data_IF_537264921262
#
_entry.id   IF_537264921262
#
_cell.length_a   1.000
_cell.length_b   1.000
_cell.length_c   1.000
_cell.angle_alpha   90.00
_cell.angle_beta   90.00
_cell.angle_gamma   90.00
#
_symmetry.space_group_name_H-M   'P 1'
#
loop_
_entity.id
_entity.type
_entity.pdbx_description
1 polymer ?
#
# COMPACT_ATOMS: atom_id res chain seq x y z
N UNK A 1 16.98 9.07 24.85
CA UNK A 1 17.57 8.49 24.24
C UNK A 1 16.69 7.44 22.94
N UNK A 2 16.33 6.66 23.53
CA UNK A 2 15.49 5.76 22.66
C UNK A 2 14.72 6.41 21.25
N UNK A 3 13.68 7.07 22.21
CA UNK A 3 12.99 7.81 20.86
C UNK A 3 13.71 8.87 19.84
N UNK A 4 15.06 9.60 20.38
CA UNK A 4 15.68 10.09 19.31
C UNK A 4 16.06 8.86 18.57
N UNK A 5 16.64 8.01 18.81
CA UNK A 5 17.12 7.00 18.01
C UNK A 5 16.40 6.39 16.64
N UNK A 6 15.00 5.82 17.39
CA UNK A 6 14.03 6.18 16.40
C UNK A 6 13.95 6.48 15.15
N UNK A 7 13.83 7.92 16.42
CA UNK A 7 13.04 9.49 15.39
C UNK A 7 14.42 9.48 13.91
N UNK A 8 15.72 9.70 14.49
CA UNK A 8 16.78 9.46 13.67
C UNK A 8 17.01 8.07 12.56
N UNK A 9 16.48 7.13 12.59
CA UNK A 9 16.55 6.00 11.98
C UNK A 9 15.39 6.16 11.02
N UNK A 10 14.26 6.60 11.33
CA UNK A 10 13.26 7.25 10.47
C UNK A 10 13.26 8.45 9.58
N UNK A 11 14.06 9.02 9.69
CA UNK A 11 14.71 10.16 9.05
C UNK A 11 15.37 10.16 7.86
N UNK A 12 16.41 8.80 8.15
CA UNK A 12 17.39 8.47 7.40
C UNK A 12 16.77 7.35 6.24
N UNK A 13 15.75 6.29 7.54
CA UNK A 13 15.38 5.83 5.96
C UNK A 13 14.39 6.44 5.09
N UNK A 14 13.42 7.53 5.35
CA UNK A 14 12.91 8.50 4.66
C UNK A 14 13.99 9.02 3.45
N UNK A 15 14.93 9.60 3.74
CA UNK A 15 15.86 10.14 3.05
C UNK A 15 16.36 9.40 1.82
N UNK A 16 16.95 8.36 2.79
CA UNK A 16 17.15 6.72 1.79
C UNK A 16 16.37 6.56 0.59
N UNK A 17 15.11 6.43 0.85
CA UNK A 17 13.92 6.15 0.31
C UNK A 17 13.74 7.48 -0.78
N UNK A 18 14.21 8.67 -0.90
CA UNK A 18 13.74 9.56 -1.36
C UNK A 18 14.81 9.53 -2.35
N UNK A 19 15.97 9.34 -2.02
CA UNK A 19 17.01 9.13 -3.39
C UNK A 19 16.92 8.12 -4.29
N UNK A 20 15.85 7.29 -3.86
CA UNK A 20 15.90 5.89 -5.02
C UNK A 20 14.97 6.20 -5.95
N UNK A 21 13.86 7.39 -5.95
CA UNK A 21 13.10 7.92 -6.94
C UNK A 21 13.79 9.15 -7.76
N UNK A 22 15.71 9.21 -7.72
CA UNK A 22 16.25 9.90 -8.26
C UNK A 22 16.92 8.98 -9.33
N UNK A 23 17.10 7.77 -9.70
CA UNK A 23 17.37 7.01 -9.92
C UNK A 23 16.25 6.95 -11.08
N UNK A 24 16.61 6.90 -12.62
CA UNK A 24 15.23 6.82 -14.16
C UNK A 24 15.30 5.23 -14.07
N UNK A 25 15.61 4.26 -13.72
CA UNK A 25 15.19 2.95 -13.36
C UNK A 25 14.09 2.93 -12.68
N UNK A 26 14.32 3.58 -11.52
CA UNK A 26 13.51 3.03 -10.63
C UNK A 26 11.92 3.85 -10.73
N UNK A 27 12.09 5.09 -11.44
CA UNK A 27 11.05 5.53 -11.68
C UNK A 27 9.95 5.13 -13.03
N UNK A 28 10.96 4.39 -13.64
CA UNK A 28 10.35 3.69 -14.89
C UNK A 28 9.52 2.75 -14.10
N UNK A 29 9.99 1.98 -13.64
CA UNK A 29 9.42 0.77 -12.62
C UNK A 29 7.99 1.01 -11.51
N UNK A 30 8.50 2.79 -11.27
CA UNK A 30 6.84 3.41 -10.43
C UNK A 30 5.91 3.29 -11.63
N UNK A 31 6.37 3.71 -12.79
CA UNK A 31 5.56 4.11 -13.85
C UNK A 31 4.83 2.76 -13.98
N UNK A 32 5.35 1.96 -14.36
CA UNK A 32 4.87 0.46 -15.19
C UNK A 32 4.20 -0.14 -13.66
N UNK A 33 3.89 0.26 -12.32
CA UNK A 33 3.44 -0.22 -11.30
C UNK A 33 2.10 0.51 -11.63
N UNK A 34 2.49 2.05 -11.72
CA UNK A 34 1.22 2.83 -11.93
C UNK A 34 0.37 2.26 -12.84
N UNK A 35 1.02 2.25 -14.28
CA UNK A 35 -0.12 1.60 -15.12
C UNK A 35 -0.66 0.18 -14.97
N UNK A 36 0.04 -0.70 -14.20
CA UNK A 36 -0.32 -1.83 -13.56
C UNK A 36 -1.87 -1.36 -12.41
N UNK A 37 -1.49 -0.66 -11.99
CA UNK A 37 -2.44 0.04 -10.57
C UNK A 37 -3.61 0.19 -11.23
N UNK A 38 -3.87 0.97 -12.63
CA UNK A 38 -4.96 1.77 -12.90
C UNK A 38 -5.72 0.14 -14.01
N UNK A 39 -5.16 -0.29 -14.51
CA UNK A 39 -5.42 -1.65 -15.21
C UNK A 39 -6.37 -2.32 -14.15
N UNK A 40 -5.43 -2.75 -12.92
CA UNK A 40 -6.13 -3.19 -11.68
C UNK A 40 -7.16 -2.71 -10.83
N UNK A 41 -7.38 -1.05 -11.09
CA UNK A 41 -8.96 -0.34 -10.62
C UNK A 41 -10.00 -0.64 -11.73
N UNK A 42 -9.71 -1.63 -12.68
CA UNK A 42 -11.03 -1.85 -13.34
C UNK A 42 -11.34 -3.61 -13.00
N UNK A 43 -10.41 -4.05 -12.46
CA UNK A 43 -11.12 -5.50 -12.00
C UNK A 43 -11.30 -5.18 -10.27
N UNK A 44 -12.32 -4.80 -10.21
CA UNK A 44 -12.81 -4.78 -9.06
C UNK A 44 -13.84 -5.61 -8.80
N UNK A 45 -13.97 -6.91 -8.31
CA UNK A 45 -15.03 -7.41 -7.46
C UNK A 45 -16.23 -7.36 -6.71
N UNK A 46 -17.15 -6.70 -6.85
CA UNK A 46 -18.30 -6.18 -6.11
C UNK A 46 -19.05 -7.48 -5.75
N UNK A 47 -18.67 -8.28 -4.23
CA UNK A 47 -19.46 -8.87 -3.77
C UNK A 47 -20.84 -8.75 -2.79
N UNK A 48 -20.70 -7.79 -2.77
CA UNK A 48 -21.85 -7.02 -1.78
C UNK A 48 -22.04 -5.38 -2.36
N UNK A 49 -22.91 -4.70 -1.75
CA UNK A 49 -23.19 -3.21 -1.66
C UNK A 49 -21.98 -2.95 -0.89
N UNK A 50 -21.71 -3.34 -0.10
CA UNK A 50 -20.75 -2.76 1.16
C UNK A 50 -19.21 -3.68 0.93
N UNK A 51 -19.30 -4.85 -0.20
CA UNK A 51 -17.77 -5.12 -0.48
C UNK A 51 -17.23 -5.06 -1.46
N UNK A 52 -15.99 -4.69 -1.84
CA UNK A 52 -15.66 -4.43 -3.12
C UNK A 52 -14.17 -4.80 -2.83
N UNK A 53 -13.85 -6.06 -3.44
CA UNK A 53 -11.94 -6.32 -3.62
C UNK A 53 -11.87 -5.67 -4.42
N UNK A 54 -10.64 -4.71 -4.20
CA UNK A 54 -10.11 -4.34 -5.23
C UNK A 54 -8.81 -4.46 -4.90
N UNK A 55 -7.51 -4.78 -6.18
CA UNK A 55 -6.62 -5.24 -6.19
C UNK A 55 -5.79 -4.08 -7.16
N UNK A 56 -6.23 -3.11 -6.97
CA UNK A 56 -4.93 -2.23 -6.97
C UNK A 56 -4.55 -1.26 -6.36
N UNK A 57 -4.60 -1.52 -4.75
CA UNK A 57 -3.88 -1.52 -3.90
C UNK A 57 -2.20 -2.00 -4.26
N UNK A 58 -2.17 -3.11 -4.57
CA UNK A 58 -1.31 -4.10 -4.29
C UNK A 58 0.17 -3.50 -5.17
N UNK A 59 -0.51 -2.56 -6.06
CA UNK A 59 1.17 -1.94 -6.90
C UNK A 59 1.80 -0.84 -5.90
N UNK A 60 1.04 -0.23 -4.94
CA UNK A 60 1.45 0.60 -4.01
C UNK A 60 2.23 0.19 -3.34
N UNK A 61 2.13 -1.23 -2.23
CA UNK A 61 2.30 -1.82 -0.94
C UNK A 61 3.48 -2.32 -2.07
N UNK A 62 4.11 -2.79 -3.15
CA UNK A 62 5.21 -3.29 -3.74
C UNK A 62 6.01 -2.36 -3.74
N UNK A 63 5.08 -0.85 -4.82
CA UNK A 63 6.39 -0.29 -4.54
C UNK A 63 6.68 0.51 -2.87
N UNK A 64 6.22 0.51 -1.85
CA UNK A 64 6.34 1.00 -1.07
C UNK A 64 7.51 -0.06 -0.16
N UNK A 65 7.29 -1.40 -0.34
CA UNK A 65 8.67 -2.14 -0.35
C UNK A 65 9.55 -2.09 -0.69
N UNK A 66 9.46 -2.01 -2.16
CA UNK A 66 10.64 -1.58 -2.86
C UNK A 66 11.84 -0.44 -2.62
N UNK A 67 10.86 1.01 -2.96
CA UNK A 67 11.63 1.99 -2.82
C UNK A 67 11.44 2.23 -1.20
N UNK A 68 10.42 2.46 -0.46
CA UNK A 68 10.26 2.83 0.83
C UNK A 68 9.55 3.68 0.87
N UNK A 69 9.17 4.24 2.38
CA UNK A 69 7.92 5.16 2.77
C UNK A 69 8.18 6.18 2.03
N UNK A 70 9.31 7.07 1.82
CA UNK A 70 9.20 8.26 0.97
C UNK A 70 8.46 8.13 -0.34
N UNK A 71 9.07 6.68 -1.42
CA UNK A 71 8.49 6.74 -2.63
C UNK A 71 7.32 6.17 -2.34
N UNK A 72 6.73 5.30 -1.73
CA UNK A 72 5.57 4.93 -1.39
C UNK A 72 4.35 5.77 -1.57
N UNK A 73 4.64 7.19 -0.28
CA UNK A 73 3.77 8.09 0.23
C UNK A 73 4.05 9.20 -1.63
N UNK A 74 4.59 9.38 -2.42
CA UNK A 74 5.02 10.41 -3.35
C UNK A 74 4.22 9.09 -4.55
N UNK A 75 3.96 7.93 -4.68
CA UNK A 75 3.84 7.00 -5.39
C UNK A 75 2.02 6.46 -5.50
N UNK A 76 2.01 6.78 -3.93
CA UNK A 76 0.65 6.59 -2.90
C UNK A 76 -0.23 7.91 -3.94
N UNK A 77 -0.25 8.98 -3.48
CA UNK A 77 -0.60 10.45 -4.34
C UNK A 77 -0.88 10.35 -5.81
N UNK A 78 0.20 10.49 -6.35
CA UNK A 78 0.79 10.51 -7.67
C UNK A 78 -0.35 9.41 -8.01
N UNK A 79 -0.39 8.43 -8.13
CA UNK A 79 -1.47 7.14 -8.18
C UNK A 79 -3.21 7.96 -7.65
N UNK A 80 -3.61 7.90 -6.36
CA UNK A 80 -4.70 8.78 -6.20
C UNK A 80 -5.10 9.53 -7.44
N UNK A 81 -4.15 10.86 -7.73
CA UNK A 81 -4.76 11.50 -8.89
C UNK A 81 -4.46 11.07 -10.38
N UNK A 82 -4.02 10.30 -10.70
CA UNK A 82 -3.85 9.65 -11.86
C UNK A 82 -5.46 8.75 -11.71
N UNK A 83 -5.96 8.01 -10.86
CA UNK A 83 -7.14 7.03 -11.02
C UNK A 83 -8.12 8.23 -11.21
N UNK A 84 -8.21 9.37 -10.56
CA UNK A 84 -9.17 10.10 -10.44
C UNK A 84 -9.48 10.89 -11.58
N UNK A 85 -8.33 11.83 -12.37
CA UNK A 85 -8.06 11.42 -13.74
C UNK A 85 -9.25 10.72 -15.01
N UNK A 86 -8.55 9.53 -14.55
CA UNK A 86 -8.73 8.23 -15.89
C UNK A 86 -10.02 8.26 -15.09
N UNK A 87 -10.68 7.90 -14.04
CA UNK A 87 -11.97 6.88 -13.50
C UNK A 87 -12.95 8.10 -12.62
N UNK A 88 -13.07 9.51 -12.98
CA UNK A 88 -13.74 9.84 -11.34
C UNK A 88 -15.05 9.58 -11.04
N UNK A 89 -15.08 9.18 -9.85
CA UNK A 89 -16.03 8.34 -9.03
C UNK A 89 -16.69 9.54 -8.34
N UNK A 90 -16.61 10.65 -7.99
CA UNK A 90 -17.71 11.70 -7.52
C UNK A 90 -16.23 13.29 -7.83
N UNK A 91 -17.06 13.93 -6.83
CA UNK A 91 -16.03 15.39 -6.65
C UNK A 91 -14.34 14.96 -6.48
N UNK A 92 -13.72 15.76 -6.36
CA UNK A 92 -12.37 15.36 -6.13
C UNK A 92 -12.41 16.23 -4.69
N UNK A 93 -11.52 15.10 -3.54
CA UNK A 93 -11.00 15.68 -2.63
C UNK A 93 -10.10 15.24 -2.14
N UNK A 94 -8.97 17.05 -2.07
CA UNK A 94 -7.27 16.41 -1.40
C UNK A 94 -7.23 15.78 -0.19
N UNK A 95 -8.26 15.15 0.31
CA UNK A 95 -8.05 14.16 2.31
C UNK A 95 -7.76 12.87 1.25
N UNK A 96 -8.34 12.48 0.16
CA UNK A 96 -8.12 10.71 -0.30
C UNK A 96 -6.81 11.09 -0.68
N UNK A 97 -6.30 11.75 -1.45
CA UNK A 97 -5.06 11.92 -1.51
C UNK A 97 -3.73 11.73 -0.63
N UNK A 98 -3.69 12.82 0.68
CA UNK A 98 -3.70 12.69 1.77
C UNK A 98 -3.66 11.73 2.10
N UNK A 99 -4.74 10.39 2.53
CA UNK A 99 -4.87 9.15 2.62
C UNK A 99 -4.28 8.21 1.97
N UNK A 100 -3.71 8.48 0.79
CA UNK A 100 -2.98 7.40 -0.19
C UNK A 100 -1.70 7.88 0.40
N UNK A 101 -1.27 9.06 0.61
CA UNK A 101 0.56 9.17 1.01
C UNK A 101 0.67 8.53 2.14
N UNK A 102 -0.45 8.94 3.60
CA UNK A 102 -0.05 8.24 4.83
C UNK A 102 -0.31 6.41 4.84
N UNK A 103 -0.74 6.50 3.80
CA UNK A 103 -0.85 4.32 3.37
C UNK A 103 0.47 4.00 2.67
N UNK A 104 0.97 4.64 1.89
CA UNK A 104 2.26 4.50 1.18
C UNK A 104 3.35 4.83 2.27
N UNK A 105 3.03 5.69 3.25
CA UNK A 105 4.24 5.96 4.70
C UNK A 105 4.07 5.28 5.28
N UNK A 106 3.12 4.18 5.37
CA UNK A 106 2.78 3.31 6.55
C UNK A 106 3.38 1.61 5.99
N UNK A 107 2.95 1.88 4.87
CA UNK A 107 3.59 0.15 3.70
C UNK A 107 5.03 0.18 3.94
N UNK A 108 5.61 1.57 3.42
CA UNK A 108 6.85 1.56 3.14
C UNK A 108 7.79 1.37 4.83
N UNK A 109 7.03 1.90 5.62
CA UNK A 109 7.64 1.70 6.79
C UNK A 109 7.57 0.26 7.51
N UNK A 110 6.92 -0.53 7.13
CA UNK A 110 7.14 -1.80 7.74
C UNK A 110 7.22 -2.75 6.91
N UNK A 111 7.75 -2.64 5.31
CA UNK A 111 8.50 -3.74 4.23
C UNK A 111 9.79 -3.61 4.00
N UNK A 112 10.11 -1.99 3.99
CA UNK A 112 11.26 -1.39 3.15
C UNK A 112 12.38 -1.94 4.21
N UNK A 113 13.13 -2.55 3.35
CA UNK A 113 14.80 -3.47 3.24
C UNK A 113 13.99 -4.73 4.85
N UNK A 114 12.80 -4.76 4.79
CA UNK A 114 12.40 -6.09 5.77
C UNK A 114 11.96 -7.19 4.96
N UNK A 115 11.87 -8.16 5.71
CA UNK A 115 11.07 -9.78 4.75
C UNK A 115 9.78 -9.24 4.98
N UNK A 116 8.83 -9.17 4.04
CA UNK A 116 7.31 -9.31 4.35
C UNK A 116 6.43 -10.05 4.79
N UNK A 117 6.70 -10.75 6.45
CA UNK A 117 6.55 -11.74 6.57
C UNK A 117 4.99 -11.79 6.90
N UNK A 118 3.89 -12.66 6.81
CA UNK A 118 2.80 -12.37 6.90
C UNK A 118 1.98 -11.97 8.06
N UNK A 119 2.88 -11.89 9.15
CA UNK A 119 2.05 -11.44 10.35
C UNK A 119 2.55 -9.43 10.34
N UNK A 120 3.65 -9.55 9.26
CA UNK A 120 4.17 -7.81 9.31
C UNK A 120 3.31 -7.85 8.17
N UNK A 121 3.10 -8.25 7.06
CA UNK A 121 2.01 -7.86 6.26
C UNK A 121 0.45 -7.51 7.20
N UNK A 122 0.29 -8.80 7.90
CA UNK A 122 -1.07 -8.38 8.66
C UNK A 122 -1.06 -7.19 9.51
N UNK A 123 -0.43 -6.93 10.32
CA UNK A 123 -0.01 -5.64 11.09
C UNK A 123 -0.05 -4.31 10.13
N UNK A 124 0.29 -4.13 9.23
CA UNK A 124 0.81 -3.16 8.45
C UNK A 124 -0.43 -3.07 7.51
N UNK A 125 -1.40 -3.34 7.20
CA UNK A 125 -2.73 -3.97 6.70
C UNK A 125 -3.83 -3.46 7.72
N UNK A 126 -3.99 -4.25 8.91
CA UNK A 126 -4.54 -3.52 9.49
C UNK A 126 -4.09 -2.19 10.50
N UNK A 127 -3.10 -1.60 10.58
CA UNK A 127 -2.63 -0.31 10.90
C UNK A 127 -3.53 0.55 9.54
N UNK A 128 -2.99 0.46 8.73
CA UNK A 128 -3.68 1.16 7.44
C UNK A 128 -4.78 1.14 7.17
N UNK A 129 -5.70 -0.10 8.02
CA UNK A 129 -7.44 -0.29 7.45
C UNK A 129 -7.98 0.74 9.06
N UNK A 130 -7.24 0.96 9.78
CA UNK A 130 -7.55 1.51 11.08
C UNK A 130 -7.41 3.44 10.69
N UNK A 131 -6.08 3.50 10.47
CA UNK A 131 -5.57 4.80 10.63
C UNK A 131 -6.46 5.61 9.32
N UNK A 132 -6.17 5.06 8.11
CA UNK A 132 -6.36 5.34 7.02
C UNK A 132 -7.74 5.41 6.41
N UNK A 133 -8.36 4.12 6.15
CA UNK A 133 -9.38 3.84 5.95
C UNK A 133 -10.95 4.05 6.96
N UNK A 134 -10.75 3.54 8.13
CA UNK A 134 -11.58 3.84 8.62
C UNK A 134 -11.56 5.48 9.17
N UNK A 135 -10.45 5.42 10.31
CA UNK A 135 -10.02 7.25 10.43
C UNK A 135 -10.29 7.95 9.22
N UNK A 136 -8.85 8.82 8.21
CA UNK A 136 -8.92 9.34 7.42
C UNK A 136 -9.94 9.48 6.42
N UNK A 137 -10.38 8.37 5.86
CA UNK A 137 -11.63 8.48 5.04
C UNK A 137 -12.76 8.41 5.36
N UNK A 138 -12.79 8.41 6.38
CA UNK A 138 -14.46 8.14 7.00
C UNK A 138 -14.34 9.67 7.71
N UNK A 139 -13.39 10.69 7.94
CA UNK A 139 -13.87 11.66 8.36
C UNK A 139 -13.79 13.21 6.98
N UNK A 140 -13.21 12.56 5.46
CA UNK A 140 -12.77 12.98 4.83
C UNK A 140 -14.25 12.93 4.20
N UNK A 141 -15.18 11.73 4.33
CA UNK A 141 -16.20 11.57 3.64
C UNK A 141 -17.31 12.24 4.73
N UNK A 142 -17.07 12.55 5.67
CA UNK A 142 -18.05 13.30 6.89
C UNK A 142 -18.16 14.85 6.37
N UNK A 143 -16.47 15.42 6.55
CA UNK A 143 -16.21 16.78 5.47
C UNK A 143 -17.54 16.85 4.49
N UNK A 144 -16.88 16.17 3.15
CA UNK A 144 -17.43 16.41 1.96
C UNK A 144 -19.23 16.34 1.77
N UNK A 145 -19.70 15.28 2.83
CA UNK A 145 -21.06 15.07 2.55
C UNK A 145 -22.12 16.26 4.31
N UNK A 146 -21.25 16.65 4.62
CA UNK A 146 -21.28 17.00 5.73
C UNK A 146 -22.56 16.64 6.57
N UNK A 147 -21.89 14.85 7.48
CA UNK A 147 -22.88 14.34 7.97
C UNK A 147 -22.89 14.81 9.53
N UNK A 148 -24.23 14.70 9.44
CA UNK A 148 -24.34 15.00 11.27
C UNK A 148 -24.15 13.56 12.11
N UNK A 149 -23.75 13.62 13.00
CA UNK A 149 -23.37 12.97 14.03
C UNK A 149 -23.85 11.62 14.06
N UNK A 150 -25.45 11.24 13.83
CA UNK A 150 -25.72 10.07 14.21
C UNK A 150 -25.20 9.67 12.46
N UNK A 151 -25.37 9.93 11.21
CA UNK A 151 -24.75 9.82 10.24
C UNK A 151 -23.25 9.19 10.03
N UNK A 152 -22.62 10.21 10.61
CA UNK A 152 -21.12 9.69 10.95
C UNK A 152 -21.32 8.12 11.90
N UNK A 153 -21.65 8.48 12.65
CA UNK A 153 -21.32 6.88 13.41
C UNK A 153 -21.83 5.70 12.77
N UNK A 154 -22.83 5.84 12.06
CA UNK A 154 -23.52 5.00 10.94
C UNK A 154 -22.69 4.25 10.21
N UNK A 155 -22.23 5.50 9.63
CA UNK A 155 -20.57 5.22 8.61
C UNK A 155 -19.40 4.91 8.96
N UNK A 156 -19.17 4.84 10.01
CA UNK A 156 -17.86 4.75 10.90
C UNK A 156 -18.02 3.43 10.90
N UNK A 157 -18.97 2.66 11.88
CA UNK A 157 -19.19 1.55 12.21
C UNK A 157 -19.49 0.39 10.77
N UNK A 158 -20.08 0.81 9.93
CA UNK A 158 -20.17 -0.02 8.91
C UNK A 158 -19.27 -0.01 7.84
N UNK A 159 -17.93 1.18 8.08
CA UNK A 159 -16.95 0.65 7.53
C UNK A 159 -15.74 0.09 8.75
N UNK A 160 -15.77 0.15 9.45
CA UNK A 160 -15.20 -0.02 10.77
C UNK A 160 -15.79 -2.26 10.67
N UNK A 161 -16.71 -2.81 10.51
CA UNK A 161 -17.30 -4.18 10.55
C UNK A 161 -16.02 -3.97 8.91
N UNK A 162 -16.54 -3.17 7.61
CA UNK A 162 -15.96 -4.03 6.35
C UNK A 162 -14.49 -3.98 6.36
N UNK A 163 -13.97 -3.06 7.48
CA UNK A 163 -12.53 -3.07 7.10
C UNK A 163 -11.94 -4.18 8.34
N UNK A 164 -11.98 -4.52 9.16
CA UNK A 164 -12.01 -5.67 10.51
C UNK A 164 -11.77 -6.97 9.23
N UNK A 165 -13.09 -7.29 8.69
CA UNK A 165 -12.89 -8.33 7.86
C UNK A 165 -12.34 -8.41 6.54
N UNK A 166 -12.36 -7.41 6.41
CA UNK A 166 -10.99 -7.11 4.82
C UNK A 166 -9.84 -7.36 5.26
N UNK A 167 -9.56 -6.56 6.32
CA UNK A 167 -8.22 -6.86 6.79
C UNK A 167 -7.00 -8.20 6.42
N UNK A 168 -7.53 -9.39 6.86
CA UNK A 168 -7.03 -10.40 6.68
C UNK A 168 -7.12 -11.08 5.27
N UNK A 169 -8.11 -10.76 4.85
CA UNK A 169 -8.58 -10.77 3.21
C UNK A 169 -7.10 -10.14 2.18
N UNK A 170 -7.16 -8.51 2.24
CA UNK A 170 -5.75 -8.10 1.96
C UNK A 170 -4.81 -8.23 1.84
N UNK A 171 -3.83 -8.97 3.65
CA UNK A 171 -2.59 -9.57 3.59
C UNK A 171 -2.88 -11.11 3.08
N UNK A 172 -3.39 -11.76 3.35
CA UNK A 172 -3.34 -13.16 2.29
C UNK A 172 -3.08 -12.85 1.13
N UNK A 173 -4.26 -11.82 0.46
CA UNK A 173 -4.01 -11.64 -1.10
C UNK A 173 -2.47 -10.81 -1.28
N UNK A 174 -2.00 -10.21 -0.91
CA UNK A 174 -0.68 -9.74 -0.98
C UNK A 174 0.31 -10.12 -0.63
N UNK A 175 0.28 -11.22 0.52
CA UNK A 175 0.99 -12.17 0.90
C UNK A 175 1.70 -12.95 -0.39
N UNK A 176 0.33 -13.49 -0.86
CA UNK A 176 0.21 -14.36 -2.21
C UNK A 176 1.15 -13.80 -3.03
N UNK A 177 0.64 -13.18 -3.62
CA UNK A 177 0.94 -11.96 -4.93
C UNK A 177 2.48 -11.81 -4.69
N UNK A 178 2.68 -11.44 -3.18
CA UNK A 178 4.53 -11.37 -2.99
C UNK A 178 5.30 -11.84 -3.19
N UNK A 179 4.81 -13.14 -3.31
CA UNK A 179 6.01 -14.67 -3.66
C UNK A 179 6.37 -14.41 -4.78
N UNK A 180 5.65 -14.27 -5.76
CA UNK A 180 6.08 -14.60 -7.26
C UNK A 180 7.21 -13.84 -7.78
N UNK A 181 6.54 -11.87 -7.22
CA UNK A 181 6.78 -11.09 -7.35
C UNK A 181 8.52 -10.85 -6.96
N UNK A 182 8.26 -11.19 -5.50
CA UNK A 182 9.28 -11.09 -4.39
C UNK A 182 10.68 -11.74 -5.34
N UNK A 183 10.23 -12.77 -6.07
CA UNK A 183 11.00 -13.99 -6.86
C UNK A 183 11.84 -13.16 -7.98
N UNK A 184 10.63 -12.66 -8.70
CA UNK A 184 11.23 -11.57 -10.27
C UNK A 184 12.14 -10.48 -9.72
N UNK A 185 11.38 -9.70 -8.18
CA UNK A 185 12.58 -8.58 -8.71
C UNK A 185 13.67 -9.09 -7.52
N UNK A 186 13.77 -9.95 -6.72
CA UNK A 186 15.48 -10.98 -6.20
C UNK A 186 16.23 -11.21 -7.53
N UNK A 187 16.12 -11.73 -8.72
CA UNK A 187 16.64 -11.70 -10.03
C UNK A 187 17.22 -10.24 -10.34
N UNK A 188 15.90 -9.65 -11.13
CA UNK A 188 16.32 -8.19 -11.55
C UNK A 188 16.61 -7.20 -10.70
N UNK A 189 17.16 -6.98 -9.63
CA UNK A 189 17.43 -5.90 -8.38
C UNK A 189 18.00 -7.03 -7.41
N UNK A 190 19.07 -7.67 -7.33
CA UNK A 190 20.03 -8.23 -6.58
C UNK A 190 20.23 -7.69 -5.34
N UNK A 191 20.06 -7.61 -4.04
CA UNK A 191 20.00 -7.09 -2.88
C UNK A 191 18.99 -5.95 -2.32
N UNK A 192 17.78 -5.78 -2.71
CA UNK A 192 16.89 -5.25 -2.86
C UNK A 192 15.94 -5.82 -1.52
N UNK A 193 15.80 -6.64 -1.60
CA UNK A 193 15.04 -7.95 -0.90
C UNK A 193 16.05 -9.02 0.18
N UNK A 194 15.71 -9.23 1.46
CA UNK A 194 16.52 -9.88 2.14
C UNK A 194 17.13 -11.16 1.23
N UNK A 195 17.95 -11.72 2.10
CA UNK A 195 18.90 -12.90 1.52
C UNK A 195 17.65 -14.58 2.03
N UNK A 196 16.72 -14.43 2.33
CA UNK A 196 15.27 -15.24 3.02
C UNK A 196 14.90 -15.26 2.08
N UNK A 197 13.96 -14.33 1.37
CA UNK A 197 13.43 -14.38 -0.36
C UNK A 197 14.08 -14.53 -1.47
N UNK A 198 15.87 -14.59 -1.56
CA UNK A 198 16.34 -15.61 -2.22
C UNK A 198 16.65 -16.88 -2.44
N UNK A 199 16.18 -17.51 -0.83
CA UNK A 199 16.39 -18.79 -0.85
C UNK A 199 15.30 -19.79 -0.95
N UNK A 200 13.52 -19.07 -0.24
CA UNK A 200 12.12 -19.14 -1.21
C UNK A 200 12.27 -19.28 -2.52
N UNK A 201 12.57 -18.71 -3.35
CA UNK A 201 12.85 -18.56 -4.98
C UNK A 201 13.61 -19.36 -5.22
N UNK A 202 14.72 -19.72 -5.09
CA UNK A 202 15.48 -20.79 -5.47
C UNK A 202 15.17 -22.22 -5.08
N UNK A 203 14.38 -22.75 -3.77
CA UNK A 203 13.62 -23.68 -4.17
C UNK A 203 12.23 -24.12 -4.59
N UNK A 204 11.83 -22.65 -5.00
CA UNK A 204 10.61 -22.79 -5.57
C UNK A 204 10.97 -22.89 -7.12
N UNK A 205 11.95 -22.67 -7.61
CA UNK A 205 12.51 -22.87 -9.06
C UNK A 205 12.75 -24.13 -8.88
N UNK A 206 13.68 -24.72 -7.86
CA UNK A 206 14.53 -26.31 -8.43
C UNK A 206 13.53 -27.10 -8.05
N UNK A 207 12.46 -27.17 -7.77
CA UNK A 207 11.13 -28.10 -7.56
C UNK A 207 10.42 -28.34 -8.72
N UNK A 208 10.33 -27.39 -10.02
CA UNK A 208 10.22 -27.66 -11.28
C UNK A 208 11.18 -28.03 -11.94
N UNK A 209 12.19 -28.80 -11.63
CA UNK A 209 12.73 -30.00 -12.87
C UNK A 209 12.55 -31.32 -12.13
#
# INVERSE_FOLDING_TARGET
AKEVFFMKKFVTMLSESAKELRSTRNLTLCAMFAAIAVVLGYFTIQISSFLKIGFSGIPNQIVSCLFGPAAGAMFGGALDIIKYIIKPTGAYFPGFTISAIVAGLIYGSFYYKKNPGFMRVLAASFLVNVIVNIGLNTLWLAIMYNYDGVKYLAVLQTRAIKNIVMTPVDAIVFWTVMRPVGAIISELMPGRLTKEHSKITAAIFSSGK
#
